data_IF_016641460104
#
_entry.id   IF_016641460104
#
_cell.length_a   1.000
_cell.length_b   1.000
_cell.length_c   1.000
_cell.angle_alpha   90.00
_cell.angle_beta   90.00
_cell.angle_gamma   90.00
#
_symmetry.space_group_name_H-M   'P 1'
#
loop_
_entity.id
_entity.type
_entity.pdbx_description
1 polymer ?
#
# COMPACT_ATOMS: atom_id res chain seq x y z
N UNK A 1 7.87 -29.13 -1.73
CA UNK A 1 6.20 -29.70 -1.97
C UNK A 1 5.57 -29.67 -0.90
N UNK A 2 5.95 -30.16 0.24
CA UNK A 2 5.36 -29.52 1.83
C UNK A 2 4.61 -28.38 1.80
N UNK A 3 5.24 -27.31 1.86
CA UNK A 3 4.73 -25.84 1.93
C UNK A 3 3.93 -25.60 1.19
N UNK A 4 4.10 -25.77 -0.15
CA UNK A 4 2.91 -25.79 -0.83
C UNK A 4 1.28 -26.33 -0.67
N UNK A 5 1.46 -27.17 -0.44
CA UNK A 5 0.07 -28.33 0.22
C UNK A 5 -0.56 -27.32 1.49
N UNK A 6 0.50 -26.78 2.56
CA UNK A 6 0.17 -25.72 3.49
C UNK A 6 -0.20 -24.23 2.78
N UNK A 7 -0.28 -23.84 1.69
CA UNK A 7 -0.74 -22.80 1.19
C UNK A 7 -1.75 -22.99 0.72
N UNK A 8 -1.63 -23.65 -0.08
CA UNK A 8 -2.97 -24.27 -0.54
C UNK A 8 -4.14 -24.42 -0.07
N UNK A 9 -3.98 -24.99 1.31
CA UNK A 9 -5.00 -24.95 2.40
C UNK A 9 -5.52 -23.26 2.79
N UNK A 10 -4.24 -23.15 3.01
CA UNK A 10 -4.85 -21.77 3.81
C UNK A 10 -5.29 -20.45 2.74
N UNK A 11 -5.22 -20.97 1.18
CA UNK A 11 -5.87 -20.01 0.30
C UNK A 11 -6.81 -20.97 0.15
N UNK A 12 -7.65 -21.87 0.59
CA UNK A 12 -8.83 -22.14 0.64
C UNK A 12 -9.27 -21.97 1.70
N UNK A 13 -8.78 -21.46 2.83
CA UNK A 13 -9.66 -20.65 3.74
C UNK A 13 -9.76 -18.95 3.50
N UNK A 14 -8.91 -18.75 3.01
CA UNK A 14 -8.50 -16.93 3.61
C UNK A 14 -9.54 -16.71 1.87
N UNK A 15 -9.67 -17.49 0.74
CA UNK A 15 -10.21 -16.79 -0.30
C UNK A 15 -11.50 -16.20 0.04
N UNK A 16 -11.77 -14.87 -0.98
CA UNK A 16 -13.08 -14.44 -1.05
C UNK A 16 -13.08 -14.87 -2.10
N UNK A 17 -14.41 -16.40 -1.74
CA UNK A 17 -15.27 -16.79 -3.00
C UNK A 17 -16.01 -16.36 -4.01
N UNK A 18 -16.50 -15.40 -3.24
CA UNK A 18 -17.34 -14.96 -4.11
C UNK A 18 -17.17 -13.76 -5.21
N UNK A 19 -15.72 -12.99 -4.82
CA UNK A 19 -15.21 -12.53 -5.60
C UNK A 19 -14.39 -13.01 -7.09
N UNK A 20 -13.42 -14.33 -6.61
CA UNK A 20 -13.44 -15.22 -7.14
C UNK A 20 -14.14 -15.90 -8.16
N UNK A 21 -15.41 -16.18 -7.37
CA UNK A 21 -16.22 -16.55 -8.87
C UNK A 21 -16.72 -15.53 -9.51
N UNK A 22 -16.91 -14.30 -9.08
CA UNK A 22 -16.66 -13.23 -10.64
C UNK A 22 -15.56 -13.26 -11.25
N UNK A 23 -14.48 -13.16 -10.81
CA UNK A 23 -13.24 -13.37 -11.46
C UNK A 23 -13.19 -14.77 -12.45
N UNK A 24 -13.78 -15.55 -12.25
CA UNK A 24 -13.93 -17.24 -12.92
C UNK A 24 -14.83 -16.18 -14.42
N UNK A 25 -16.06 -16.03 -14.06
CA UNK A 25 -17.06 -15.89 -15.19
C UNK A 25 -16.47 -14.92 -16.11
N UNK A 26 -15.82 -13.53 -15.54
CA UNK A 26 -14.96 -12.76 -16.76
C UNK A 26 -13.86 -13.37 -17.28
N UNK A 27 -12.88 -14.13 -16.67
CA UNK A 27 -11.87 -14.84 -17.31
C UNK A 27 -12.57 -15.94 -18.24
N UNK A 28 -13.64 -16.30 -18.04
CA UNK A 28 -13.74 -17.83 -18.88
C UNK A 28 -14.76 -16.79 -20.01
N UNK A 29 -15.51 -15.52 -19.86
CA UNK A 29 -15.91 -14.72 -21.10
C UNK A 29 -15.04 -14.77 -21.90
N UNK A 30 -13.76 -13.91 -21.59
CA UNK A 30 -12.47 -12.82 -22.13
C UNK A 30 -11.63 -14.08 -22.76
N UNK A 31 -11.17 -14.97 -22.16
CA UNK A 31 -10.28 -16.01 -22.70
C UNK A 31 -11.35 -17.14 -23.71
N UNK A 32 -12.45 -17.54 -23.99
CA UNK A 32 -13.13 -18.33 -24.42
C UNK A 32 -13.21 -19.71 -23.26
N UNK A 33 -12.29 -20.12 -22.62
CA UNK A 33 -12.47 -21.21 -21.76
C UNK A 33 -12.87 -21.81 -20.87
N UNK A 34 -12.80 -22.87 -20.81
CA UNK A 34 -14.19 -23.12 -20.15
C UNK A 34 -13.80 -22.98 -18.19
N UNK A 35 -14.64 -22.97 -17.42
CA UNK A 35 -15.24 -22.70 -16.02
C UNK A 35 -14.29 -23.93 -15.28
N UNK A 36 -14.33 -25.08 -15.28
CA UNK A 36 -13.35 -26.17 -14.68
C UNK A 36 -12.22 -26.29 -15.45
N UNK A 37 -11.91 -25.93 -16.74
CA UNK A 37 -10.66 -25.57 -16.94
C UNK A 37 -9.56 -24.60 -16.33
N UNK A 38 -10.20 -23.36 -15.82
CA UNK A 38 -9.60 -22.26 -15.75
C UNK A 38 -9.35 -22.64 -13.96
N UNK A 39 -10.64 -23.24 -13.55
CA UNK A 39 -10.50 -24.07 -12.27
C UNK A 39 -9.45 -24.77 -11.99
N UNK A 40 -9.18 -25.93 -12.74
CA UNK A 40 -8.21 -26.57 -12.89
C UNK A 40 -6.46 -26.39 -12.93
N UNK A 41 -6.57 -25.11 -14.21
CA UNK A 41 -4.86 -24.19 -14.20
C UNK A 41 -5.19 -23.29 -13.17
N UNK A 42 -5.87 -23.01 -11.64
CA UNK A 42 -5.63 -22.10 -11.26
C UNK A 42 -5.23 -22.81 -10.40
N UNK A 43 -5.55 -24.11 -9.80
CA UNK A 43 -5.30 -24.89 -8.97
C UNK A 43 -3.64 -25.43 -9.28
N UNK A 44 -3.20 -25.77 -10.32
CA UNK A 44 -2.02 -26.37 -10.74
C UNK A 44 -1.04 -25.14 -10.64
N UNK A 45 -1.68 -23.76 -11.34
CA UNK A 45 -0.92 -22.68 -10.71
C UNK A 45 -0.47 -22.32 -9.07
N UNK A 46 -0.72 -22.51 -8.33
CA UNK A 46 -0.18 -22.87 -7.18
C UNK A 46 0.83 -23.41 -6.47
N UNK A 47 0.91 -24.70 -7.30
CA UNK A 47 1.90 -25.38 -6.77
C UNK A 47 3.07 -25.59 -7.70
N UNK A 48 2.72 -24.70 -8.86
CA UNK A 48 3.81 -24.67 -10.27
C UNK A 48 4.80 -23.22 -10.10
N UNK A 49 4.12 -22.26 -9.69
CA UNK A 49 4.36 -20.58 -9.83
C UNK A 49 4.33 -20.47 -8.38
N UNK A 50 3.57 -20.58 -7.44
CA UNK A 50 3.81 -20.73 -5.91
C UNK A 50 2.87 -19.12 -5.94
N UNK A 51 2.10 -19.44 -6.23
CA UNK A 51 0.92 -18.30 -6.26
C UNK A 51 -0.63 -18.17 -5.64
N UNK A 52 -1.39 -17.25 -4.93
CA UNK A 52 -2.93 -17.64 -4.59
C UNK A 52 -3.84 -17.90 -5.89
N UNK A 53 -4.96 -18.40 -5.31
CA UNK A 53 -5.91 -18.12 -6.22
C UNK A 53 -6.07 -16.82 -6.90
N UNK A 54 -6.13 -15.73 -5.94
CA UNK A 54 -6.25 -14.63 -6.43
C UNK A 54 -5.50 -13.97 -7.70
N UNK A 55 -3.83 -14.86 -7.15
CA UNK A 55 -3.13 -13.87 -7.65
C UNK A 55 -3.26 -14.35 -9.35
N UNK A 56 -3.69 -16.04 -9.73
CA UNK A 56 -3.63 -16.58 -10.93
C UNK A 56 -4.88 -15.42 -12.03
N UNK A 57 -5.76 -14.66 -11.22
CA UNK A 57 -6.56 -13.92 -11.99
C UNK A 57 -6.55 -12.52 -12.34
N UNK A 58 -5.75 -11.91 -10.95
CA UNK A 58 -4.84 -10.40 -11.06
C UNK A 58 -3.52 -10.37 -12.44
N UNK A 59 -3.16 -11.61 -12.19
CA UNK A 59 -2.28 -11.77 -13.06
C UNK A 59 -2.76 -12.47 -14.54
N UNK A 60 -4.07 -12.72 -14.97
CA UNK A 60 -4.47 -13.26 -15.83
C UNK A 60 -3.61 -14.54 -16.62
N UNK A 61 -3.52 -15.02 -15.56
CA UNK A 61 -2.93 -16.74 -16.16
C UNK A 61 -3.27 -17.09 -17.04
N UNK A 62 -4.98 -16.55 -17.02
CA UNK A 62 -5.62 -17.88 -18.29
C UNK A 62 -5.42 -17.59 -19.22
N UNK A 63 -4.67 -16.41 -19.73
CA UNK A 63 -4.28 -15.41 -21.01
C UNK A 63 -3.13 -15.66 -21.68
N UNK A 64 -2.19 -16.21 -20.39
CA UNK A 64 -0.44 -16.62 -20.41
C UNK A 64 0.16 -17.73 -21.50
N UNK A 65 1.31 -17.64 -22.21
CA UNK A 65 1.87 -18.74 -21.44
C UNK A 65 2.46 -19.41 -20.74
N UNK A 66 3.21 -20.42 -20.15
CA UNK A 66 3.58 -20.93 -19.19
C UNK A 66 5.17 -20.44 -18.90
N UNK A 67 5.94 -20.17 -19.62
CA UNK A 67 6.61 -19.45 -19.45
C UNK A 67 6.61 -17.87 -19.41
N UNK A 68 5.82 -17.42 -19.58
CA UNK A 68 5.91 -15.66 -18.93
C UNK A 68 5.43 -15.61 -17.37
N UNK A 69 4.57 -16.95 -17.29
CA UNK A 69 4.03 -17.06 -15.71
C UNK A 69 4.43 -17.20 -14.82
N UNK A 70 6.23 -17.89 -15.07
CA UNK A 70 7.26 -17.94 -14.05
C UNK A 70 7.98 -16.85 -13.87
N UNK A 71 7.54 -15.67 -14.28
CA UNK A 71 8.03 -14.46 -13.69
C UNK A 71 7.96 -13.68 -12.98
N UNK A 72 6.52 -14.24 -12.67
CA UNK A 72 5.47 -13.65 -11.48
C UNK A 72 5.61 -13.57 -10.35
N UNK A 73 6.04 -12.87 -9.60
CA UNK A 73 5.97 -12.79 -8.15
C UNK A 73 4.34 -13.16 -7.56
N UNK A 74 4.19 -14.34 -6.92
CA UNK A 74 2.67 -14.46 -6.62
C UNK A 74 3.08 -14.02 -4.89
N UNK A 75 1.73 -14.93 -4.13
CA UNK A 75 1.46 -14.70 -2.63
C UNK A 75 2.19 -15.54 -1.88
N UNK A 76 2.51 -16.98 -2.53
CA UNK A 76 3.79 -17.63 -1.40
C UNK A 76 4.99 -17.13 -2.03
N UNK A 77 5.46 -16.83 -3.31
CA UNK A 77 6.92 -16.48 -3.28
C UNK A 77 7.20 -15.45 -2.28
N UNK A 78 6.26 -14.13 -2.48
CA UNK A 78 6.07 -12.88 -1.69
C UNK A 78 6.61 -13.29 -0.26
N UNK A 79 5.54 -13.83 0.35
CA UNK A 79 5.95 -14.35 1.92
C UNK A 79 6.98 -15.13 1.88
N UNK A 80 7.81 -15.77 1.55
CA UNK A 80 8.96 -16.59 1.91
C UNK A 80 10.08 -15.54 1.34
N UNK A 81 10.45 -14.94 1.00
CA UNK A 81 11.09 -13.44 0.39
C UNK A 81 10.89 -12.82 1.67
N UNK A 82 9.78 -11.74 1.27
CA UNK A 82 9.69 -11.05 3.06
C UNK A 82 10.09 -11.66 4.07
N UNK A 83 9.80 -12.76 4.12
CA UNK A 83 10.07 -13.64 5.82
C UNK A 83 11.98 -13.14 5.81
N UNK A 84 12.50 -13.42 4.72
CA UNK A 84 13.53 -13.56 4.42
C UNK A 84 14.34 -12.35 4.23
N UNK A 85 13.70 -11.01 4.25
CA UNK A 85 14.23 -9.99 4.47
C UNK A 85 13.78 -9.01 4.93
N UNK A 86 12.56 -9.42 5.61
CA UNK A 86 12.17 -8.79 6.87
C UNK A 86 11.91 -9.99 7.71
N UNK A 87 12.70 -10.20 8.78
CA UNK A 87 12.60 -10.93 9.79
C UNK A 87 11.74 -10.85 11.04
N UNK A 88 10.61 -11.65 11.09
CA UNK A 88 9.87 -11.35 11.81
C UNK A 88 9.94 -10.49 12.93
N UNK A 89 11.18 -10.80 13.99
CA UNK A 89 11.59 -10.08 15.30
C UNK A 89 12.21 -8.91 14.66
N UNK A 90 12.20 -8.12 13.69
CA UNK A 90 12.63 -7.23 12.79
C UNK A 90 11.58 -5.62 12.73
N UNK A 91 10.04 -6.73 12.53
CA UNK A 91 9.01 -5.82 12.23
C UNK A 91 8.31 -5.17 13.08
N UNK A 92 8.29 -5.07 14.26
CA UNK A 92 7.81 -4.46 15.16
C UNK A 92 7.70 -2.69 14.77
N UNK A 93 8.96 -2.30 14.34
CA UNK A 93 8.84 -1.03 14.42
C UNK A 93 7.93 -0.27 12.98
N UNK A 94 7.74 -1.79 12.18
CA UNK A 94 6.80 -1.07 10.95
C UNK A 94 5.33 -1.53 11.15
N UNK A 95 5.25 -2.38 12.56
CA UNK A 95 3.81 -2.45 12.63
C UNK A 95 3.28 -1.90 13.46
N UNK A 96 4.28 -1.37 14.12
CA UNK A 96 3.76 -0.61 15.33
C UNK A 96 3.79 0.99 15.34
N UNK A 97 2.81 1.34 14.76
CA UNK A 97 2.85 3.26 14.04
C UNK A 97 3.45 4.22 14.99
N UNK A 98 3.15 3.72 16.62
CA UNK A 98 3.74 4.66 17.54
C UNK A 98 5.33 4.79 17.65
N UNK A 99 5.87 3.63 17.56
CA UNK A 99 7.13 3.25 17.28
C UNK A 99 7.45 4.13 16.05
N UNK A 100 6.78 3.29 14.71
CA UNK A 100 7.59 4.29 13.53
C UNK A 100 7.62 5.19 13.33
N UNK A 101 6.23 5.89 13.95
CA UNK A 101 6.49 8.04 14.10
C UNK A 101 7.44 8.38 14.77
N UNK A 102 7.37 7.98 16.07
CA UNK A 102 8.82 7.84 17.14
C UNK A 102 10.21 8.19 16.12
N UNK A 103 10.74 7.18 15.79
CA UNK A 103 11.67 6.47 14.96
C UNK A 103 12.05 7.27 13.68
N UNK A 104 10.71 7.37 12.49
CA UNK A 104 11.00 8.84 11.85
C UNK A 104 10.57 9.69 11.91
N UNK A 105 11.00 10.43 13.29
CA UNK A 105 10.12 11.93 13.45
C UNK A 105 10.80 12.88 12.54
N UNK A 106 11.98 12.82 12.26
CA UNK A 106 12.27 13.52 11.39
C UNK A 106 11.88 13.76 10.37
N UNK A 107 11.27 12.78 9.59
CA UNK A 107 10.50 12.74 8.34
C UNK A 107 8.93 12.36 8.40
N UNK A 108 8.87 12.87 9.32
CA UNK A 108 7.26 12.91 9.87
C UNK A 108 6.89 14.57 10.01
N UNK A 109 6.16 15.31 8.84
CA UNK A 109 6.13 16.65 9.40
C UNK A 109 4.48 16.76 10.43
N UNK A 110 3.58 16.32 10.00
CA UNK A 110 2.01 15.98 10.58
C UNK A 110 2.60 15.71 12.33
N UNK A 111 1.89 16.30 13.24
CA UNK A 111 2.06 16.45 14.68
C UNK A 111 1.43 15.16 14.91
N UNK A 112 1.72 14.20 15.49
CA UNK A 112 0.99 12.95 16.14
C UNK A 112 1.10 13.04 17.82
N UNK A 113 0.03 12.48 18.30
CA UNK A 113 0.50 12.52 20.00
C UNK A 113 -0.57 10.71 20.18
N UNK A 114 0.41 10.45 21.22
CA UNK A 114 -0.46 8.95 21.36
C UNK A 114 -1.20 9.39 23.01
N UNK A 115 -2.33 8.54 23.27
CA UNK A 115 -3.06 9.15 24.31
C UNK A 115 -2.48 8.62 25.69
N UNK A 116 -1.46 7.61 25.81
CA UNK A 116 -0.87 7.52 27.50
C UNK A 116 -0.22 8.26 27.21
N UNK A 117 0.39 9.21 26.66
CA UNK A 117 1.44 10.07 26.59
C UNK A 117 1.11 11.51 27.33
N UNK A 118 -0.61 11.72 27.08
CA UNK A 118 -0.94 13.47 27.59
C UNK A 118 -2.29 13.11 28.38
N UNK A 119 -2.28 14.47 28.75
CA UNK A 119 -3.94 14.79 29.63
C UNK A 119 -4.37 16.02 29.35
N UNK A 120 -5.44 16.10 29.29
CA UNK A 120 -6.50 16.91 28.93
C UNK A 120 -5.76 18.54 29.01
N UNK A 121 -4.74 18.79 29.99
CA UNK A 121 -3.77 20.16 29.90
C UNK A 121 -2.67 20.14 29.44
N UNK A 122 -2.24 19.10 28.60
CA UNK A 122 -1.52 19.12 27.68
C UNK A 122 -1.37 19.94 26.42
N UNK A 123 -0.19 21.14 26.63
CA UNK A 123 0.23 21.85 25.10
C UNK A 123 -0.01 21.38 24.28
N UNK A 124 0.40 19.75 24.14
CA UNK A 124 0.58 19.90 22.59
C UNK A 124 -0.59 19.34 22.12
N UNK A 125 -1.53 18.78 23.02
CA UNK A 125 -2.77 18.44 22.48
C UNK A 125 -4.23 19.68 22.20
N UNK A 126 -3.60 20.77 23.08
CA UNK A 126 -4.23 22.24 22.87
C UNK A 126 -3.77 23.02 21.59
N UNK A 127 -2.47 22.17 21.26
CA UNK A 127 -1.96 22.95 20.25
C UNK A 127 -2.41 22.18 18.76
N UNK A 128 -2.30 21.13 18.60
CA UNK A 128 -2.98 20.38 18.21
C UNK A 128 -4.16 20.71 17.39
N UNK A 129 -5.14 20.89 18.73
CA UNK A 129 -6.55 21.21 18.21
C UNK A 129 -7.06 22.55 17.62
N UNK A 130 -5.92 23.47 17.89
CA UNK A 130 -5.73 24.96 17.58
C UNK A 130 -5.60 25.43 16.03
N UNK A 131 -4.08 24.23 15.67
CA UNK A 131 -3.38 24.33 14.32
C UNK A 131 -4.15 23.37 12.89
N UNK A 132 -4.95 22.49 13.47
CA UNK A 132 -5.27 21.39 12.54
C UNK A 132 -6.83 21.83 12.54
N UNK A 133 -7.20 21.63 11.70
CA UNK A 133 -9.33 21.57 10.61
C UNK A 133 -9.53 20.37 11.72
N UNK A 134 -8.58 19.26 10.91
CA UNK A 134 -9.02 18.08 10.69
C UNK A 134 -7.97 16.93 11.31
N UNK A 135 -8.33 16.25 12.28
CA UNK A 135 -7.69 15.04 12.95
C UNK A 135 -7.89 14.01 12.37
N UNK A 136 -7.03 13.12 12.25
CA UNK A 136 -6.89 11.39 12.18
C UNK A 136 -6.74 10.55 13.26
N UNK A 137 -8.07 9.80 13.83
CA UNK A 137 -7.93 9.35 14.75
C UNK A 137 -7.98 7.33 14.30
N UNK A 138 -6.63 6.81 15.23
CA UNK A 138 -6.31 5.26 14.68
C UNK A 138 -6.08 4.58 15.53
N UNK A 139 -5.74 3.07 15.80
CA UNK A 139 -5.32 2.46 16.79
C UNK A 139 -3.64 2.16 15.97
N UNK A 140 -2.87 1.80 17.60
CA UNK A 140 -0.97 2.00 16.98
C UNK A 140 -0.73 0.65 16.25
N UNK A 141 -1.77 -0.22 16.72
CA UNK A 141 -1.15 -1.93 16.15
C UNK A 141 -3.02 -2.00 15.26
N UNK A 142 -2.80 -2.43 14.24
CA UNK A 142 -3.76 -2.32 13.22
C UNK A 142 -5.41 -3.31 14.28
N UNK A 143 -6.25 -2.51 14.10
CA UNK A 143 -7.21 -3.15 15.02
C UNK A 143 -8.29 -3.46 14.29
N UNK A 144 -8.91 -4.83 14.56
CA UNK A 144 -10.13 -4.96 13.50
C UNK A 144 -11.59 -3.75 13.66
N UNK A 145 -11.98 -3.15 13.19
CA UNK A 145 -12.90 -2.22 12.71
C UNK A 145 -12.54 -1.09 11.98
N UNK A 146 -12.96 -0.29 11.83
CA UNK A 146 -12.37 1.39 11.81
C UNK A 146 -11.44 1.48 11.96
N UNK A 147 -10.05 1.06 11.41
CA UNK A 147 -8.45 1.80 11.42
C UNK A 147 -8.10 2.97 11.21
N UNK A 148 -9.09 4.08 11.14
CA UNK A 148 -8.71 5.06 10.40
C UNK A 148 -10.38 6.05 10.37
N UNK A 149 -9.84 6.95 11.39
CA UNK A 149 -11.51 7.89 11.83
C UNK A 149 -10.95 9.24 11.40
N UNK A 150 -11.52 10.28 10.81
CA UNK A 150 -11.52 11.75 10.68
C UNK A 150 -11.91 12.55 10.97
N UNK A 151 -12.12 13.29 12.04
CA UNK A 151 -12.86 14.33 12.77
C UNK A 151 -12.50 15.63 12.68
N UNK A 152 -13.27 16.27 12.48
CA UNK A 152 -13.14 17.92 12.44
C UNK A 152 -12.60 18.16 13.81
N UNK A 153 -12.10 19.08 14.29
CA UNK A 153 -11.30 19.66 15.32
C UNK A 153 -11.96 20.56 16.33
N UNK A 154 -12.35 21.27 15.47
CA UNK A 154 -13.50 22.56 16.03
C UNK A 154 -14.51 22.03 17.39
N UNK A 155 -14.84 20.85 17.01
CA UNK A 155 -15.88 20.02 17.31
C UNK A 155 -15.25 19.27 18.95
N UNK A 156 -14.26 19.50 19.63
CA UNK A 156 -13.58 19.10 20.36
C UNK A 156 -12.65 20.05 21.40
N UNK A 157 -12.87 19.90 22.76
CA UNK A 157 -12.11 20.02 23.51
C UNK A 157 -10.62 19.07 23.89
N UNK A 158 -9.43 19.33 24.65
CA UNK A 158 -8.88 17.72 24.58
C UNK A 158 -9.37 17.41 25.94
N UNK A 159 -10.24 17.12 26.85
CA UNK A 159 -10.91 16.32 27.43
C UNK A 159 -11.55 15.39 26.74
N UNK A 160 -12.67 16.03 26.18
CA UNK A 160 -13.63 15.66 24.90
C UNK A 160 -13.22 14.40 23.86
N UNK A 161 -12.01 15.13 23.42
CA UNK A 161 -11.24 14.11 22.40
C UNK A 161 -10.37 12.58 23.28
N UNK A 162 -10.12 13.13 24.43
CA UNK A 162 -9.90 11.76 25.46
C UNK A 162 -10.49 10.80 25.57
N UNK A 163 -11.85 11.37 25.77
CA UNK A 163 -12.96 10.70 25.98
C UNK A 163 -13.44 10.05 24.99
N UNK A 164 -13.34 10.71 23.69
CA UNK A 164 -14.18 9.97 22.53
C UNK A 164 -13.18 8.75 21.93
N UNK A 165 -11.16 9.15 22.46
CA UNK A 165 -10.56 8.39 21.94
C UNK A 165 -10.87 6.97 22.95
N UNK A 166 -10.93 7.01 23.83
CA UNK A 166 -11.05 6.14 24.97
C UNK A 166 -12.75 5.24 24.74
N UNK A 167 -13.06 5.62 24.44
CA UNK A 167 -14.56 5.38 24.47
C UNK A 167 -14.93 4.08 23.17
N UNK A 168 -14.07 4.91 22.16
CA UNK A 168 -13.83 4.18 20.98
C UNK A 168 -12.47 3.33 20.71
N UNK A 169 -11.71 3.14 21.34
CA UNK A 169 -10.43 2.40 21.32
C UNK A 169 -9.26 2.97 20.82
N UNK A 170 -9.47 4.13 19.78
CA UNK A 170 -7.95 4.78 19.34
C UNK A 170 -6.99 5.16 20.60
N UNK A 171 -5.75 4.99 20.35
CA UNK A 171 -4.60 5.18 20.95
C UNK A 171 -3.52 6.42 20.09
N UNK A 172 -3.96 6.65 18.71
CA UNK A 172 -3.27 7.58 18.58
C UNK A 172 -4.12 8.37 17.53
N UNK A 173 -3.29 9.67 17.73
CA UNK A 173 -4.25 10.89 16.93
C UNK A 173 -2.98 11.81 15.89
N UNK A 174 -3.43 12.21 14.73
CA UNK A 174 -2.61 12.25 13.99
C UNK A 174 -3.08 13.92 13.67
N UNK A 175 -2.13 14.91 13.01
CA UNK A 175 -2.92 16.05 12.08
C UNK A 175 -3.05 15.22 10.95
N UNK A 176 -4.25 15.85 10.10
CA UNK A 176 -4.73 15.40 8.71
C UNK A 176 -3.91 15.91 7.61
N UNK A 177 -3.56 15.04 7.20
CA UNK A 177 -2.52 15.85 5.78
C UNK A 177 -2.79 16.01 4.70
N UNK A 178 -2.80 17.54 4.48
CA UNK A 178 -3.07 17.95 3.24
C UNK A 178 -2.11 17.66 2.11
N UNK A 179 -2.46 16.93 0.85
CA UNK A 179 -1.70 16.69 -0.28
C UNK A 179 -1.54 18.29 -0.97
N UNK A 180 -0.72 17.96 -2.04
CA UNK A 180 -0.18 19.03 -2.58
C UNK A 180 -1.50 19.51 -3.75
N UNK A 181 -1.52 20.38 -4.47
CA UNK A 181 -2.45 21.28 -5.24
C UNK A 181 -2.67 20.06 -6.25
N UNK A 182 -1.72 19.75 -6.73
CA UNK A 182 -1.73 19.27 -8.17
C UNK A 182 -1.77 17.56 -7.75
N UNK A 183 -1.82 16.80 -6.64
CA UNK A 183 -2.60 15.97 -6.39
C UNK A 183 -4.23 15.90 -6.10
N UNK A 184 -4.57 16.92 -5.52
CA UNK A 184 -5.86 17.19 -4.91
C UNK A 184 -6.74 17.34 -6.56
N UNK A 185 -5.97 18.27 -7.33
CA UNK A 185 -5.92 17.99 -8.98
C UNK A 185 -6.67 16.91 -9.59
N UNK A 186 -6.04 16.12 -9.12
CA UNK A 186 -5.65 14.71 -9.79
C UNK A 186 -7.52 14.09 -9.00
N UNK A 187 -7.25 13.66 -8.04
CA UNK A 187 -8.30 13.25 -6.98
C UNK A 187 -8.47 13.86 -5.64
N UNK A 188 -9.29 14.46 -5.34
CA UNK A 188 -9.49 15.29 -4.08
C UNK A 188 -9.93 14.22 -2.80
N UNK A 189 -10.46 12.79 -3.61
CA UNK A 189 -11.60 11.89 -2.57
C UNK A 189 -10.70 11.26 -1.25
N UNK A 190 -9.36 10.97 -1.34
CA UNK A 190 -8.11 10.72 -0.55
C UNK A 190 -6.95 10.78 -0.37
N UNK A 191 -5.59 10.88 0.52
CA UNK A 191 -4.72 11.17 0.32
C UNK A 191 -3.37 10.19 -0.68
N UNK A 192 -3.50 10.52 -1.61
CA UNK A 192 -3.05 10.05 -2.41
C UNK A 192 -1.93 9.76 -2.49
N UNK A 193 -0.64 8.68 -1.90
CA UNK A 193 0.46 8.71 -1.82
C UNK A 193 1.33 7.48 -2.61
N UNK A 194 2.66 8.04 -2.84
CA UNK A 194 3.64 7.86 -3.43
C UNK A 194 3.99 5.99 -2.96
N UNK A 195 3.91 4.86 -3.32
CA UNK A 195 4.74 4.11 -2.74
C UNK A 195 5.85 3.75 -3.02
N UNK A 196 7.20 3.66 -2.85
CA UNK A 196 8.68 3.69 -2.85
C UNK A 196 8.71 2.42 -2.35
N UNK A 197 9.12 1.35 -3.06
CA UNK A 197 9.61 -0.32 -3.13
C UNK A 197 10.87 -0.25 -3.00
N UNK A 198 11.86 -0.13 -2.01
CA UNK A 198 13.22 -0.15 -1.95
C UNK A 198 14.16 -1.76 -0.91
N UNK A 199 15.06 -2.13 -1.48
CA UNK A 199 16.00 -3.18 -0.97
C UNK A 199 17.18 -2.63 -0.71
N UNK A 200 17.22 -3.55 0.95
CA UNK A 200 18.62 -2.64 1.59
C UNK A 200 19.42 -3.85 0.96
N UNK A 201 20.67 -4.31 0.47
CA UNK A 201 21.58 -5.08 -0.14
C UNK A 201 23.05 -4.60 0.38
N UNK A 202 23.98 -5.30 1.05
CA UNK A 202 25.56 -4.97 1.66
C UNK A 202 25.90 -3.77 1.98
N UNK A 203 24.79 -2.86 3.32
CA UNK A 203 24.36 -1.50 2.97
C UNK A 203 23.84 -0.26 2.28
N UNK A 204 23.63 -0.40 0.90
CA UNK A 204 23.13 -0.22 -0.24
C UNK A 204 22.25 -0.16 -0.36
N UNK A 205 21.07 1.06 -0.54
CA UNK A 205 19.73 1.14 -0.66
C UNK A 205 19.48 0.94 -2.58
N UNK A 206 18.51 0.10 -2.67
CA UNK A 206 18.54 -0.22 -3.90
C UNK A 206 16.48 0.20 -4.41
N UNK A 207 16.39 1.14 -5.09
CA UNK A 207 14.96 1.50 -5.46
C UNK A 207 14.84 0.28 -6.27
N UNK A 208 13.39 -0.30 -6.19
CA UNK A 208 13.47 -1.53 -7.03
C UNK A 208 11.84 -0.70 -7.45
N UNK A 209 10.95 0.24 -7.18
CA UNK A 209 9.89 0.28 -8.23
C UNK A 209 8.86 1.57 -7.44
N UNK A 210 8.36 2.80 -8.15
CA UNK A 210 7.69 3.46 -7.62
C UNK A 210 6.19 3.52 -8.04
N UNK A 211 5.08 3.56 -7.49
CA UNK A 211 4.10 3.16 -7.73
C UNK A 211 2.89 4.99 -7.31
N UNK A 212 2.20 5.58 -8.37
CA UNK A 212 1.25 6.73 -7.75
C UNK A 212 0.11 5.53 -7.41
N UNK A 213 -0.47 6.05 -5.86
CA UNK A 213 -1.78 5.47 -5.51
C UNK A 213 -2.80 6.13 -5.49
N UNK A 214 -3.89 6.32 -6.63
CA UNK A 214 -5.02 7.22 -6.88
C UNK A 214 -6.34 6.73 -6.51
N UNK A 215 -6.64 7.45 -5.36
CA UNK A 215 -7.97 7.32 -4.59
C UNK A 215 -9.10 7.61 -5.61
N UNK A 216 -10.23 6.86 -5.86
CA UNK A 216 -11.20 6.71 -6.84
C UNK A 216 -12.17 6.56 -5.35
N UNK A 217 -13.34 7.80 -5.27
CA UNK A 217 -14.20 8.27 -4.56
C UNK A 217 -14.17 6.93 -3.25
N UNK A 218 -13.27 6.97 -2.48
CA UNK A 218 -12.71 6.73 -1.47
C UNK A 218 -11.74 7.50 -0.55
N UNK A 219 -11.66 7.54 0.73
CA UNK A 219 -11.16 8.75 1.75
C UNK A 219 -10.09 7.68 1.99
N UNK A 220 -9.99 5.73 1.77
CA UNK A 220 -9.02 5.27 2.09
C UNK A 220 -7.65 4.82 0.88
N UNK A 221 -6.75 5.09 1.05
CA UNK A 221 -5.06 4.51 0.14
C UNK A 221 -4.87 3.35 0.03
N UNK A 222 -5.92 2.60 -0.67
CA UNK A 222 -5.79 1.33 -1.29
C UNK A 222 -6.50 0.87 -2.59
N UNK A 223 -5.68 0.00 -3.29
CA UNK A 223 -5.65 -0.35 -4.18
C UNK A 223 -7.21 -1.54 -4.11
N UNK A 224 -7.23 -1.94 -3.16
CA UNK A 224 -8.69 -3.25 -2.32
C UNK A 224 -9.96 -2.50 -2.51
N UNK A 225 -9.73 -1.20 -1.77
CA UNK A 225 -11.03 0.15 -1.66
C UNK A 225 -11.41 0.13 -3.28
N UNK A 226 -11.11 -0.03 -4.35
CA UNK A 226 -11.42 0.24 -6.10
C UNK A 226 -10.76 1.19 -6.23
N UNK A 227 -9.49 1.95 -5.58
CA UNK A 227 -8.45 2.95 -6.00
C UNK A 227 -7.93 2.17 -7.30
N UNK A 228 -7.46 2.86 -7.91
CA UNK A 228 -5.73 2.67 -9.11
C UNK A 228 -4.83 3.26 -8.41
N UNK A 229 -3.99 2.23 -9.41
CA UNK A 229 -2.14 2.67 -9.12
C UNK A 229 -1.47 2.50 -10.90
N UNK A 230 -0.87 3.61 -11.16
CA UNK A 230 -0.37 3.99 -11.96
C UNK A 230 1.55 3.96 -12.01
N UNK A 231 1.87 3.39 -13.15
CA UNK A 231 3.27 3.13 -13.01
C UNK A 231 4.19 4.50 -12.84
N UNK A 232 5.21 4.71 -12.45
CA UNK A 232 6.05 5.85 -12.25
C UNK A 232 7.00 5.94 -12.45
N UNK A 233 7.76 6.28 -13.08
CA UNK A 233 9.63 5.77 -13.77
C UNK A 233 10.15 6.83 -12.79
N UNK A 234 11.41 5.96 -12.04
CA UNK A 234 12.09 6.21 -10.88
C UNK A 234 13.14 7.48 -10.97
N UNK A 235 13.21 7.43 -12.25
CA UNK A 235 14.11 9.04 -12.87
C UNK A 235 13.13 9.81 -12.86
N UNK A 236 12.45 9.82 -13.10
CA UNK A 236 11.67 11.40 -14.06
C UNK A 236 10.91 11.73 -12.92
N UNK A 237 9.95 10.93 -12.38
CA UNK A 237 8.60 11.19 -11.65
C UNK A 237 7.43 11.10 -11.90
N UNK A 238 7.36 10.81 -13.56
CA UNK A 238 6.45 11.05 -13.96
C UNK A 238 5.96 9.67 -14.07
N UNK A 239 4.45 9.71 -14.20
CA UNK A 239 3.54 8.72 -14.23
C UNK A 239 3.57 8.01 -15.77
N UNK A 240 4.11 6.53 -16.21
CA UNK A 240 4.36 6.29 -17.24
C UNK A 240 3.17 5.34 -17.89
N UNK A 241 2.16 5.07 -17.27
CA UNK A 241 0.84 4.20 -18.01
C UNK A 241 -0.19 4.28 -17.36
N UNK A 242 -1.03 3.42 -17.78
CA UNK A 242 -2.75 3.86 -16.70
C UNK A 242 -2.61 3.48 -15.40
N UNK A 243 -3.80 3.90 -14.81
CA UNK A 243 -3.88 3.65 -13.38
C UNK A 243 -4.73 2.33 -14.24
N UNK A 244 -4.11 1.18 -12.63
CA UNK A 244 -4.80 -0.07 -12.50
C UNK A 244 -5.54 -0.42 -11.62
N UNK A 245 -6.97 -0.82 -11.87
CA UNK A 245 -7.36 -1.75 -10.54
C UNK A 245 -7.05 -3.34 -10.27
N UNK A 246 -7.31 -3.03 -9.03
CA UNK A 246 -7.00 -4.95 -8.46
C UNK A 246 -7.87 -6.00 -8.97
N UNK A 247 -8.92 -5.21 -9.31
CA UNK A 247 -10.24 -6.00 -9.59
C UNK A 247 -10.40 -5.86 -11.46
N UNK A 248 -9.83 -7.36 -11.91
CA UNK A 248 -9.94 -7.73 -13.30
C UNK A 248 -11.00 -7.36 -14.07
N UNK A 249 -12.34 -7.01 -13.57
CA UNK A 249 -12.96 -7.08 -14.37
C UNK A 249 -13.88 -5.41 -14.94
N UNK A 250 -12.47 -4.38 -14.18
CA UNK A 250 -12.50 -3.57 -14.88
C UNK A 250 -11.07 -2.97 -15.30
N UNK A 251 -11.61 -2.05 -16.26
CA UNK A 251 -10.16 -1.66 -17.21
C UNK A 251 -9.28 -1.01 -16.77
N UNK A 252 -8.25 -0.79 -17.36
CA UNK A 252 -7.17 0.01 -16.97
C UNK A 252 -7.79 1.90 -17.54
N UNK A 253 -7.28 2.84 -16.87
CA UNK A 253 -8.08 4.03 -16.82
C UNK A 253 -6.78 5.00 -16.54
N UNK A 254 -6.46 5.77 -18.36
CA UNK A 254 -5.72 7.20 -19.08
C UNK A 254 -6.01 8.00 -18.14
N UNK A 255 -7.38 7.87 -17.62
CA UNK A 255 -7.54 9.55 -17.13
C UNK A 255 -8.47 9.10 -15.81
N UNK A 256 -8.35 9.46 -14.88
CA UNK A 256 -8.85 9.48 -13.88
C UNK A 256 -10.73 9.42 -13.54
N UNK A 257 -11.66 7.99 -13.24
CA UNK A 257 -12.90 8.22 -13.54
C UNK A 257 -14.02 8.79 -13.33
N UNK A 258 -13.04 9.93 -12.09
CA UNK A 258 -14.08 10.71 -11.14
C UNK A 258 -13.89 12.24 -11.49
N UNK A 259 -12.62 12.58 -11.51
CA UNK A 259 -12.33 14.22 -12.28
C UNK A 259 -12.12 14.32 -13.39
N UNK A 260 -12.19 13.50 -14.45
CA UNK A 260 -11.96 13.50 -15.83
C UNK A 260 -9.87 13.98 -16.35
N UNK A 261 -9.33 13.71 -15.18
CA UNK A 261 -7.79 14.39 -14.82
C UNK A 261 -6.84 13.40 -15.78
N UNK A 262 -5.93 13.11 -16.69
CA UNK A 262 -5.18 12.44 -17.37
C UNK A 262 -4.44 12.12 -16.44
N UNK A 263 -4.47 10.77 -15.76
CA UNK A 263 -2.71 10.31 -15.17
C UNK A 263 -1.99 9.56 -15.75
N UNK A 264 -1.42 9.31 -16.66
CA UNK A 264 -0.19 9.22 -18.03
C UNK A 264 0.33 10.69 -18.23
N UNK A 265 1.30 10.97 -18.40
CA UNK A 265 2.13 12.07 -17.58
C UNK A 265 2.14 12.72 -16.45
N UNK A 266 1.13 12.59 -15.95
CA UNK A 266 1.20 13.21 -14.42
C UNK A 266 2.50 13.31 -13.75
N UNK A 267 3.15 14.51 -13.35
CA UNK A 267 4.84 14.85 -12.55
C UNK A 267 4.26 14.65 -11.61
N UNK A 268 5.07 13.74 -10.89
CA UNK A 268 5.24 14.17 -8.91
C UNK A 268 5.37 14.94 -8.43
N UNK A 269 5.17 16.13 -7.79
CA UNK A 269 5.59 17.53 -7.39
C UNK A 269 6.48 16.83 -6.37
N UNK A 270 8.01 17.59 -6.32
CA UNK A 270 9.45 17.52 -5.28
C UNK A 270 9.86 15.80 -5.61
N UNK A 271 9.83 15.21 -6.74
CA UNK A 271 10.20 13.90 -6.74
C UNK A 271 11.22 13.28 -6.50
N UNK A 272 12.81 14.38 -6.31
CA UNK A 272 13.86 14.31 -5.88
C UNK A 272 13.45 14.48 -4.04
N UNK A 273 12.99 14.82 -3.49
CA UNK A 273 12.60 14.99 -2.24
C UNK A 273 11.80 13.45 -1.82
N UNK A 274 11.00 13.00 -2.44
CA UNK A 274 10.44 11.38 -2.33
C UNK A 274 11.33 10.40 -2.17
N UNK A 275 12.33 10.09 -3.18
CA UNK A 275 13.50 9.71 -3.45
C UNK A 275 14.46 9.77 -2.09
N UNK A 276 14.86 10.88 -1.99
CA UNK A 276 15.63 11.14 -0.92
C UNK A 276 15.58 10.83 0.67
N UNK A 277 14.13 11.00 0.73
CA UNK A 277 13.26 10.71 2.63
C UNK A 277 13.17 9.01 2.22
N UNK A 278 12.40 8.46 1.21
CA UNK A 278 12.37 7.00 0.56
C UNK A 278 14.16 6.39 1.43
N UNK A 279 15.00 7.13 0.39
CA UNK A 279 16.67 6.52 0.77
C UNK A 279 16.97 6.71 2.18
N UNK A 280 16.68 7.23 3.34
CA UNK A 280 16.77 7.78 4.63
C UNK A 280 16.01 6.87 5.51
N UNK A 281 15.21 7.03 5.09
CA UNK A 281 14.17 5.46 5.21
C UNK A 281 14.50 4.34 5.22
N UNK A 282 14.76 3.99 4.39
CA UNK A 282 15.45 2.48 4.05
C UNK A 282 16.91 2.48 4.57
N UNK A 283 17.79 2.92 5.05
CA UNK A 283 19.40 3.29 5.24
C UNK A 283 18.36 2.87 6.92
N UNK A 284 17.25 3.30 7.59
CA UNK A 284 17.03 3.50 9.07
C UNK A 284 15.96 2.14 9.37
N UNK A 285 15.95 1.19 8.53
CA UNK A 285 14.69 0.27 8.41
C UNK A 285 15.25 -0.68 9.98
N UNK A 286 15.88 -0.91 10.58
CA UNK A 286 16.41 -1.92 11.57
C UNK A 286 15.89 -3.00 11.69
N UNK A 287 16.56 -3.38 10.39
CA UNK A 287 16.80 -5.09 10.19
C UNK A 287 16.08 -5.40 9.06
N UNK A 288 14.93 -4.46 8.95
CA UNK A 288 14.01 -4.89 7.61
C UNK A 288 14.51 -4.40 6.33
N UNK A 289 14.88 -5.16 5.88
CA UNK A 289 15.43 -4.99 4.12
C UNK A 289 15.09 -4.82 2.89
N UNK A 290 13.83 -4.93 3.09
CA UNK A 290 12.71 -4.87 1.57
C UNK A 290 11.35 -4.39 2.01
N UNK A 291 10.89 -3.05 1.66
CA UNK A 291 10.13 -1.87 2.30
C UNK A 291 9.61 -1.38 1.10
N UNK A 292 7.95 -1.59 1.60
CA UNK A 292 7.04 -0.23 0.72
C UNK A 292 6.91 1.03 1.25
N UNK A 293 7.53 1.85 0.88
CA UNK A 293 7.36 3.31 2.03
C UNK A 293 6.34 3.90 0.94
N UNK A 294 5.45 4.10 1.77
CA UNK A 294 4.23 4.96 1.30
C UNK A 294 4.30 6.59 1.72
N UNK A 295 4.45 7.47 0.94
CA UNK A 295 5.06 9.39 1.29
C UNK A 295 4.13 9.92 0.58
N UNK A 296 3.30 11.05 1.45
CA UNK A 296 2.70 12.20 0.88
C UNK A 296 3.29 12.92 0.15
N UNK A 297 3.05 14.18 -0.51
CA UNK A 297 3.68 15.22 -0.89
C UNK A 297 2.62 16.51 -0.92
N UNK A 298 2.77 17.57 -0.30
CA UNK A 298 2.51 18.27 0.68
C UNK A 298 2.71 19.54 -0.20
N UNK A 299 1.92 20.71 -0.07
CA UNK A 299 2.86 21.97 -0.55
C UNK A 299 3.92 22.22 -0.10
N UNK A 300 4.54 22.13 1.59
CA UNK A 300 5.97 22.23 1.87
C UNK A 300 6.91 21.55 1.80
N UNK A 301 6.47 20.60 0.92
CA UNK A 301 7.27 19.19 0.49
C UNK A 301 6.83 17.76 0.56
N UNK A 302 7.79 17.07 1.45
CA UNK A 302 7.37 15.22 1.65
C UNK A 302 7.05 14.80 3.09
N UNK A 303 6.63 13.70 2.98
CA UNK A 303 6.61 13.49 4.55
C UNK A 303 6.02 11.89 4.32
N UNK A 304 6.63 11.32 5.63
CA UNK A 304 6.74 9.42 5.44
C UNK A 304 5.07 8.84 5.98
N UNK A 305 4.52 8.78 5.32
CA UNK A 305 3.00 8.20 6.23
C UNK A 305 3.21 6.58 6.94
N UNK A 306 3.62 5.66 6.00
CA UNK A 306 4.06 4.48 6.80
C UNK A 306 4.95 3.47 5.54
N UNK A 307 5.78 2.39 6.50
CA UNK A 307 6.81 1.30 6.25
C UNK A 307 5.97 0.16 6.32
N UNK A 308 5.82 -0.63 4.92
CA UNK A 308 5.01 -1.87 4.97
C UNK A 308 5.93 -2.96 4.76
N UNK A 309 6.22 -3.80 5.79
CA UNK A 309 7.22 -5.13 5.58
C UNK A 309 6.93 -6.36 4.73
N UNK A 310 5.51 -5.77 4.37
CA UNK A 310 5.04 -7.22 3.40
C UNK A 310 4.12 -6.65 2.08
N UNK A 311 4.77 -5.48 1.85
CA UNK A 311 4.32 -4.49 0.88
C UNK A 311 3.82 -5.41 -0.35
N UNK A 312 2.63 -4.57 -1.34
CA UNK A 312 1.96 -5.20 -2.01
C UNK A 312 2.59 -6.27 -3.56
N UNK A 313 2.53 -6.72 -3.77
CA UNK A 313 2.71 -7.76 -5.20
C UNK A 313 1.82 -7.08 -6.60
N UNK A 314 0.76 -6.72 -6.06
CA UNK A 314 -0.11 -6.65 -7.19
C UNK A 314 -0.09 -5.05 -7.68
N UNK A 315 0.47 -4.07 -6.63
CA UNK A 315 0.90 -2.94 -6.51
C UNK A 315 2.16 -2.47 -7.45
N UNK A 316 2.82 -3.14 -7.16
CA UNK A 316 4.20 -3.59 -8.04
C UNK A 316 4.16 -4.06 -9.45
N UNK A 317 3.35 -5.05 -9.40
CA UNK A 317 3.42 -5.86 -10.92
C UNK A 317 2.67 -5.59 -11.92
N UNK A 318 1.30 -5.33 -11.34
CA UNK A 318 -0.30 -4.97 -11.84
C UNK A 318 0.21 -3.28 -12.97
N UNK A 319 0.85 -2.50 -12.45
CA UNK A 319 0.49 -1.01 -13.00
C UNK A 319 1.62 -1.27 -14.48
N UNK A 320 2.78 -1.87 -14.24
CA UNK A 320 4.20 -2.26 -15.42
C UNK A 320 2.91 -3.02 -16.29
N UNK A 321 2.30 -3.97 -15.85
CA UNK A 321 1.97 -5.14 -16.76
C UNK A 321 2.65 -6.42 -17.07
N UNK A 322 3.35 -6.59 -16.15
CA UNK A 322 4.59 -7.63 -16.50
C UNK A 322 4.96 -8.22 -15.48
N UNK A 323 5.57 -9.25 -15.25
CA UNK A 323 6.52 -10.88 -14.16
C UNK A 323 7.57 -9.82 -13.70
N UNK A 324 8.05 -9.43 -12.14
CA UNK A 324 8.98 -8.72 -11.89
C UNK A 324 9.93 -9.63 -11.12
N UNK A 325 9.69 -10.86 -10.71
CA UNK A 325 10.36 -11.56 -9.69
C UNK A 325 11.87 -12.01 -10.18
N UNK A 326 11.87 -11.64 -11.41
CA UNK A 326 13.48 -12.07 -11.30
C UNK A 326 14.35 -10.34 -10.52
N UNK A 327 13.85 -9.31 -10.25
CA UNK A 327 14.36 -8.30 -9.73
C UNK A 327 14.59 -8.71 -7.88
N UNK A 328 13.93 -9.54 -7.80
CA UNK A 328 13.97 -10.32 -6.43
C UNK A 328 14.84 -11.16 -5.95
N UNK A 329 15.36 -11.93 -7.15
CA UNK A 329 15.97 -13.49 -6.61
C UNK A 329 17.52 -12.91 -6.73
N UNK A 330 18.10 -11.94 -7.06
CA UNK A 330 19.91 -11.55 -6.58
C UNK A 330 19.66 -11.12 -4.77
N UNK A 331 18.70 -11.12 -4.09
CA UNK A 331 18.94 -10.63 -2.68
C UNK A 331 18.59 -11.95 -2.21
N UNK A 332 19.77 -12.15 -1.20
CA UNK A 332 20.02 -13.08 -0.32
C UNK A 332 19.71 -12.96 1.26
#
# INVERSE_FOLDING_TARGET
MFKRLLYFFYYLKKSDWKLLGRFLGYASEKSGRSRPCIIFDSIFSVFRYNISFKDYYCFRFYDKPRSEREEWAGTGFMYEYQLRMNPKGSRELLENKVQFLNHYKLLVKRMFLHISGFSSDSVELNEMLRKSERLVLKGSRGQVGKEVEVISSGTYTPQKLLDYMKQHHYDLVEEFVIQHNDLNELSPSGLNTIRIITQTDKNEVIFLAARLRISVNSPVDNMGAGNIAAPVDLKTGIVTGPGVFSDITRDSASVHPVTGIKIEGFRIPHWERVLELAGTAAQNASGNRSVGWDIAVTEEGVELIEGNHNWCKLLWQLPVNRGLKADLMGFK
#
